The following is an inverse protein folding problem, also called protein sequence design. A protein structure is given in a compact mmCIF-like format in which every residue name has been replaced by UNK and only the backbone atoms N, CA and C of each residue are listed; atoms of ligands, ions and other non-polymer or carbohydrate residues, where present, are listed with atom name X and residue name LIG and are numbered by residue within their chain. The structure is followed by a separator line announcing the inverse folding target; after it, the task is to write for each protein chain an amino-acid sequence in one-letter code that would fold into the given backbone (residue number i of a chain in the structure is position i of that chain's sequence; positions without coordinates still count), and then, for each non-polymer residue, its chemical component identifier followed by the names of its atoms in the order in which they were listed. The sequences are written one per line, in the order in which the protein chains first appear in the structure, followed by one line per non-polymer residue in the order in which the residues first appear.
data_IF_658989455360
#
_entry.id   IF_658989455360
#
_cell.length_a   1.000
_cell.length_b   1.000
_cell.length_c   1.000
_cell.angle_alpha   90.00
_cell.angle_beta   90.00
_cell.angle_gamma   90.00
#
_symmetry.space_group_name_H-M   'P 1'
#
loop_
_entity.id
_entity.type
_entity.pdbx_description
1 polymer ?
#
# COMPACT_ATOMS: atom_id res chain seq x y z
N UNK A 1 -5.38 -23.41 4.26
CA UNK A 1 -3.98 -23.05 5.44
C UNK A 1 -4.24 -24.33 6.34
N UNK A 2 -3.01 -25.47 5.63
CA UNK A 2 -3.05 -26.71 6.12
C UNK A 2 -1.72 -26.40 7.39
N UNK A 3 -1.62 -26.52 8.85
CA UNK A 3 -1.05 -26.91 9.75
C UNK A 3 0.15 -27.62 9.54
N UNK A 4 1.51 -26.90 8.97
CA UNK A 4 2.31 -27.94 8.33
C UNK A 4 3.44 -27.14 9.51
N UNK A 5 4.29 -28.37 9.96
CA UNK A 5 5.24 -27.41 10.96
C UNK A 5 6.32 -26.83 10.55
N UNK A 6 5.80 -25.38 10.87
CA UNK A 6 7.00 -24.68 10.57
C UNK A 6 7.41 -23.88 11.60
N UNK A 7 8.41 -22.83 11.72
CA UNK A 7 8.73 -22.51 12.84
C UNK A 7 8.20 -21.45 13.46
N UNK A 8 8.48 -21.37 14.73
CA UNK A 8 7.86 -20.33 15.44
C UNK A 8 8.01 -18.77 14.52
N UNK A 9 6.72 -17.86 14.64
CA UNK A 9 7.14 -16.87 14.37
C UNK A 9 6.96 -15.69 14.86
N UNK A 10 7.40 -14.95 14.88
CA UNK A 10 7.31 -13.33 15.55
C UNK A 10 6.52 -12.72 14.58
N UNK A 11 5.07 -11.97 15.10
CA UNK A 11 4.71 -11.33 13.76
C UNK A 11 4.75 -9.61 14.52
N UNK A 12 4.74 -8.76 13.51
CA UNK A 12 4.71 -7.56 14.14
C UNK A 12 3.00 -7.19 14.17
N UNK A 13 2.73 -6.05 15.24
CA UNK A 13 1.26 -5.36 14.76
C UNK A 13 1.42 -5.05 13.12
N UNK A 14 -0.27 -4.95 12.80
CA UNK A 14 -0.69 -4.49 11.62
C UNK A 14 0.23 -3.32 11.34
N UNK A 15 0.73 -2.84 10.38
CA UNK A 15 0.76 -0.87 9.76
C UNK A 15 0.61 -1.03 8.79
N UNK A 16 0.64 0.21 8.36
CA UNK A 16 0.38 1.06 6.69
C UNK A 16 1.77 1.84 6.37
N UNK A 17 1.19 1.11 4.81
CA UNK A 17 3.01 2.30 4.45
C UNK A 17 2.50 1.88 2.62
N UNK A 18 2.70 3.15 2.23
CA UNK A 18 2.68 3.45 0.58
C UNK A 18 0.84 3.27 0.45
N UNK A 19 0.23 3.89 1.13
CA UNK A 19 -1.34 3.62 1.14
C UNK A 19 -1.77 1.87 0.77
N UNK A 20 -0.96 1.26 1.51
CA UNK A 20 -1.54 -0.12 1.28
C UNK A 20 -1.60 -0.22 3.32
N UNK A 21 -2.99 -1.20 3.53
CA UNK A 21 -3.28 -1.02 4.96
C UNK A 21 -2.95 -2.33 5.28
N UNK A 22 -3.02 -2.70 6.90
CA UNK A 22 -2.71 -4.45 7.47
C UNK A 22 -1.48 -4.88 6.96
N UNK A 23 -0.19 -4.37 6.34
CA UNK A 23 0.53 -4.99 6.58
C UNK A 23 1.32 -5.75 7.74
N UNK A 24 1.74 -6.83 7.75
CA UNK A 24 1.86 -7.49 8.58
C UNK A 24 3.82 -7.92 8.49
N UNK A 25 4.60 -7.89 8.85
CA UNK A 25 5.62 -8.77 9.29
C UNK A 25 5.86 -10.06 10.41
N UNK A 26 6.17 -11.44 9.19
CA UNK A 26 5.91 -12.49 9.53
C UNK A 26 7.56 -13.18 9.94
N UNK A 27 8.08 -12.68 10.81
CA UNK A 27 9.39 -13.20 11.23
C UNK A 27 10.09 -14.57 11.66
N UNK A 28 10.78 -15.40 11.30
CA UNK A 28 11.07 -17.09 11.57
C UNK A 28 12.17 -16.65 12.08
N UNK A 29 12.78 -16.44 12.99
CA UNK A 29 14.16 -16.42 13.94
C UNK A 29 14.75 -17.73 13.64
N UNK A 30 14.37 -18.91 13.59
CA UNK A 30 15.00 -19.55 13.29
C UNK A 30 14.44 -20.37 12.17
N UNK A 31 14.37 -20.11 11.40
CA UNK A 31 14.40 -20.26 10.24
C UNK A 31 12.42 -20.45 9.73
N UNK A 32 12.04 -21.03 8.32
CA UNK A 32 10.79 -21.21 8.04
C UNK A 32 10.52 -22.85 8.27
N UNK A 33 11.64 -23.69 7.83
CA UNK A 33 11.14 -25.12 7.81
C UNK A 33 11.67 -25.92 8.91
N UNK A 34 10.92 -26.48 9.77
CA UNK A 34 10.90 -27.35 10.91
C UNK A 34 12.09 -28.34 10.56
N UNK A 35 12.17 -28.60 8.86
CA UNK A 35 12.46 -29.98 8.41
C UNK A 35 14.65 -30.32 8.90
N UNK A 36 14.53 -28.93 9.48
CA UNK A 36 16.20 -29.55 9.86
C UNK A 36 16.71 -30.28 10.72
N UNK A 37 17.01 -31.83 10.70
CA UNK A 37 17.36 -32.71 11.62
C UNK A 37 18.83 -32.46 11.86
N UNK A 38 19.78 -31.78 11.05
CA UNK A 38 20.95 -31.51 11.50
C UNK A 38 21.14 -30.39 12.45
N UNK A 39 21.98 -30.64 13.08
CA UNK A 39 22.15 -28.95 13.94
C UNK A 39 22.76 -27.82 13.62
N UNK A 40 22.80 -27.36 12.10
CA UNK A 40 23.04 -26.73 11.80
C UNK A 40 21.96 -25.89 11.88
N UNK A 41 22.80 -24.49 12.48
CA UNK A 41 21.32 -23.44 12.36
C UNK A 41 21.00 -23.15 11.12
N UNK A 42 19.16 -22.87 10.87
CA UNK A 42 18.83 -22.52 9.79
C UNK A 42 18.57 -21.07 10.02
N UNK A 43 18.99 -20.49 8.48
CA UNK A 43 18.39 -18.96 8.24
C UNK A 43 17.58 -18.61 8.38
N UNK A 44 17.27 -17.16 9.24
CA UNK A 44 15.82 -16.88 9.48
C UNK A 44 14.99 -16.85 8.11
N UNK A 45 14.11 -16.64 8.43
CA UNK A 45 13.33 -16.05 6.92
C UNK A 45 12.12 -15.06 7.44
N UNK A 46 12.09 -14.67 6.55
CA UNK A 46 10.96 -12.60 6.35
C UNK A 46 10.00 -12.78 5.55
N UNK A 47 8.49 -13.05 5.61
CA UNK A 47 7.92 -12.45 4.88
C UNK A 47 7.17 -11.29 5.34
N UNK A 48 5.87 -10.63 4.48
CA UNK A 48 5.06 -9.74 4.62
C UNK A 48 3.79 -10.54 4.41
N UNK A 49 2.52 -10.43 4.72
CA UNK A 49 1.10 -10.57 4.32
C UNK A 49 0.35 -8.77 4.28
N UNK A 50 -0.30 -8.47 3.12
CA UNK A 50 -0.62 -7.68 2.58
C UNK A 50 -2.36 -7.61 2.52
N UNK A 51 -2.38 -6.36 1.80
CA UNK A 51 -3.87 -6.55 0.88
C UNK A 51 -4.10 -7.38 -0.24
N UNK A 52 -5.46 -7.80 -0.78
CA UNK A 52 -5.41 -8.58 -1.53
C UNK A 52 -5.61 -7.59 -2.99
N UNK A 53 -5.16 -8.21 -4.18
CA UNK A 53 -5.14 -8.03 -5.54
C UNK A 53 -4.15 -6.35 -5.47
N UNK A 54 -2.79 -6.18 -4.54
CA UNK A 54 -1.92 -5.76 -4.66
C UNK A 54 -0.34 -6.06 -4.74
N UNK A 55 0.30 -5.05 -6.11
CA UNK A 55 1.53 -5.94 -5.69
C UNK A 55 2.84 -4.99 -5.51
N UNK A 56 3.40 -5.51 -4.66
CA UNK A 56 4.48 -5.00 -3.89
C UNK A 56 5.88 -4.73 -4.24
N UNK A 57 6.52 -3.79 -4.81
CA UNK A 57 8.23 -3.76 -5.15
C UNK A 57 8.87 -3.09 -3.79
N UNK A 58 10.01 -3.49 -3.14
CA UNK A 58 10.58 -2.97 -2.56
C UNK A 58 11.75 -3.94 -2.58
N UNK A 59 12.87 -3.54 -0.76
CA UNK A 59 13.49 -4.31 -0.53
C UNK A 59 13.34 -4.21 1.10
N UNK A 60 13.60 -5.42 1.60
CA UNK A 60 13.64 -6.35 2.96
C UNK A 60 14.66 -5.94 3.12
N UNK A 61 15.08 -5.79 5.09
CA UNK A 61 16.47 -5.66 5.66
C UNK A 61 15.69 -6.44 6.84
N UNK A 62 17.19 -6.76 7.14
CA UNK A 62 16.64 -7.68 8.87
C UNK A 62 18.44 -7.52 9.38
N UNK A 63 18.58 -6.54 9.77
CA UNK A 63 19.43 -6.18 10.73
C UNK A 63 20.51 -4.91 9.54
N UNK A 64 21.65 -5.56 8.91
CA UNK A 64 22.51 -5.24 8.03
C UNK A 64 22.14 -6.01 6.39
N UNK A 65 21.11 -6.96 6.49
CA UNK A 65 21.40 -8.00 5.28
C UNK A 65 19.89 -7.48 4.59
N UNK A 66 19.94 -7.31 3.36
CA UNK A 66 18.59 -6.68 2.65
C UNK A 66 18.63 -7.50 1.06
N UNK A 67 17.24 -7.50 1.01
CA UNK A 67 16.87 -8.75 -0.46
C UNK A 67 15.93 -8.26 -1.26
N UNK A 68 15.96 -7.77 -2.12
CA UNK A 68 14.52 -7.74 -2.95
C UNK A 68 13.04 -8.74 -2.79
N UNK A 69 12.13 -7.57 -2.68
CA UNK A 69 10.90 -7.90 -2.28
C UNK A 69 10.03 -7.66 -3.77
N UNK A 70 9.38 -8.98 -4.50
CA UNK A 70 8.80 -8.69 -5.48
C UNK A 70 7.70 -9.36 -5.04
N UNK A 71 6.31 -9.21 -4.67
CA UNK A 71 5.23 -9.80 -4.60
C UNK A 71 3.86 -9.69 -4.83
N UNK A 72 2.87 -10.47 -5.60
CA UNK A 72 1.72 -10.06 -5.74
C UNK A 72 0.65 -10.81 -4.83
N UNK A 73 0.00 -10.11 -4.17
CA UNK A 73 -1.07 -11.11 -2.99
C UNK A 73 -2.21 -11.06 -3.89
N UNK A 74 -2.56 -12.18 -4.12
CA UNK A 74 -3.78 -12.69 -4.97
C UNK A 74 -4.79 -13.55 -4.08
N UNK A 75 -4.55 -13.04 -3.01
CA UNK A 75 -5.95 -13.85 -1.96
C UNK A 75 -5.50 -13.48 -0.28
N UNK A 76 -6.35 -13.79 0.27
CA UNK A 76 -6.05 -13.39 1.90
C UNK A 76 -5.37 -14.41 2.71
N UNK A 77 -4.18 -13.64 3.51
CA UNK A 77 -3.40 -14.48 4.21
C UNK A 77 -2.37 -15.05 3.14
N UNK A 78 -2.54 -14.74 2.03
CA UNK A 78 -0.88 -14.08 1.22
C UNK A 78 0.24 -13.82 1.44
N UNK A 79 1.36 -14.37 1.03
CA UNK A 79 2.94 -14.14 2.12
C UNK A 79 3.70 -13.88 0.64
N UNK A 80 4.15 -12.32 1.09
CA UNK A 80 5.89 -12.41 -0.10
C UNK A 80 7.46 -12.47 0.55
N UNK A 81 8.05 -13.20 0.18
CA UNK A 81 9.55 -12.82 1.45
C UNK A 81 9.97 -13.92 1.14
N UNK A 82 11.16 -14.01 1.82
CA UNK A 82 12.28 -14.78 1.72
C UNK A 82 12.61 -15.96 2.73
N UNK A 83 12.17 -17.43 2.09
CA UNK A 83 12.65 -18.27 3.33
C UNK A 83 14.19 -18.35 3.78
N UNK A 84 14.97 -18.27 2.98
CA UNK A 84 16.29 -18.26 3.72
C UNK A 84 17.06 -16.70 3.49
N UNK A 85 17.18 -15.81 4.14
CA UNK A 85 17.29 -14.62 4.38
C UNK A 85 18.47 -14.57 4.84
N UNK A 86 19.36 -14.98 5.73
CA UNK A 86 20.85 -14.82 6.40
C UNK A 86 20.84 -15.53 7.62
N UNK A 87 21.96 -15.75 8.00
CA UNK A 87 22.20 -16.21 9.30
C UNK A 87 22.04 -15.29 10.28
N UNK A 88 21.12 -14.97 11.53
CA UNK A 88 20.34 -14.58 12.53
C UNK A 88 21.03 -13.73 13.28
N UNK A 89 22.49 -14.54 13.65
CA UNK A 89 23.29 -14.60 14.66
C UNK A 89 24.45 -13.36 13.84
N UNK A 90 24.69 -13.17 12.93
CA UNK A 90 25.50 -12.43 12.43
C UNK A 90 24.73 -10.60 12.42
N UNK A 91 23.55 -10.80 13.05
CA UNK A 91 21.98 -9.49 12.50
C UNK A 91 21.70 -8.75 13.95
N UNK A 92 22.19 -9.71 15.08
CA UNK A 92 21.92 -9.27 16.30
C UNK A 92 22.76 -8.13 16.64
N UNK A 93 22.41 -6.71 17.05
CA UNK A 93 23.12 -5.63 17.35
C UNK A 93 24.10 -6.23 19.15
N UNK A 94 24.65 -4.67 19.64
CA UNK A 94 25.25 -4.89 20.62
C UNK A 94 24.44 -4.88 22.08
N UNK A 95 23.17 -4.42 21.45
CA UNK A 95 21.79 -4.72 22.74
C UNK A 95 20.82 -5.56 22.51
N UNK A 96 21.44 -6.46 21.62
CA UNK A 96 19.95 -8.18 21.73
C UNK A 96 19.16 -7.70 20.71
N UNK A 97 19.32 -6.43 20.38
CA UNK A 97 17.96 -6.10 19.40
C UNK A 97 18.24 -6.42 17.87
N UNK A 98 17.34 -6.74 16.84
CA UNK A 98 17.46 -6.99 15.69
C UNK A 98 15.86 -5.86 15.26
N UNK A 99 16.87 -5.03 13.53
CA UNK A 99 16.16 -4.05 12.92
C UNK A 99 15.24 -4.82 11.70
N UNK A 100 14.28 -4.85 11.62
CA UNK A 100 13.69 -5.55 10.54
C UNK A 100 12.44 -3.79 9.20
N UNK A 101 13.12 -4.12 8.36
CA UNK A 101 12.19 -2.65 7.83
C UNK A 101 11.94 -3.17 6.68
N UNK A 102 10.85 -2.30 5.96
CA UNK A 102 10.43 -2.60 4.95
C UNK A 102 10.30 -1.09 3.87
N UNK A 103 11.19 -1.08 3.11
CA UNK A 103 11.14 -0.20 1.74
C UNK A 103 10.56 -0.28 0.65
N UNK A 104 9.35 0.56 0.26
CA UNK A 104 8.54 0.47 -0.65
C UNK A 104 9.06 1.61 -1.94
N UNK A 105 9.05 0.32 -2.99
CA UNK A 105 9.53 1.35 -3.88
C UNK A 105 8.35 1.22 -4.94
N UNK A 106 7.83 0.19 -5.45
CA UNK A 106 6.69 0.73 -5.72
C UNK A 106 5.37 -0.19 -5.64
N UNK A 107 4.39 0.19 -5.83
CA UNK A 107 2.93 -0.60 -5.29
C UNK A 107 1.90 -0.66 -6.32
N UNK A 108 1.11 -1.33 -7.12
CA UNK A 108 0.20 -1.31 -7.99
C UNK A 108 -1.01 -2.31 -7.42
N UNK A 109 -2.00 -1.68 -7.86
CA UNK A 109 -3.11 -2.16 -6.71
C UNK A 109 -4.13 -2.57 -7.94
N UNK A 110 -5.26 -3.47 -8.26
CA UNK A 110 -6.45 -4.36 -9.27
C UNK A 110 -7.12 -3.40 -8.60
N UNK A 111 -7.83 -2.61 -9.36
CA UNK A 111 -9.19 -2.01 -9.20
C UNK A 111 -10.00 -3.52 -9.26
N UNK A 112 -11.40 -3.65 -9.03
CA UNK A 112 -12.01 -4.27 -9.13
C UNK A 112 -12.63 -4.30 -10.72
N UNK A 113 -12.99 -5.18 -11.22
CA UNK A 113 -13.57 -4.44 -12.83
C UNK A 113 -14.95 -4.34 -12.37
N UNK A 114 -15.70 -3.67 -11.22
CA UNK A 114 -16.91 -3.47 -11.16
C UNK A 114 -17.41 -1.65 -11.63
N UNK A 115 -17.91 -1.17 -12.41
CA UNK A 115 -18.28 -0.17 -13.26
C UNK A 115 -18.28 0.77 -11.78
N UNK A 116 -16.86 1.00 -11.01
CA UNK A 116 -16.97 2.32 -10.20
C UNK A 116 -16.91 3.21 -11.10
N UNK A 117 -18.09 3.99 -11.86
CA UNK A 117 -18.16 5.38 -12.16
C UNK A 117 -17.56 6.10 -11.05
N UNK A 118 -16.11 6.79 -11.08
CA UNK A 118 -15.95 8.00 -10.29
C UNK A 118 -16.11 9.11 -10.91
N UNK A 119 -17.14 9.63 -10.61
CA UNK A 119 -17.84 10.17 -10.55
C UNK A 119 -16.97 11.83 -10.16
N UNK A 120 -16.03 11.93 -10.98
CA UNK A 120 -15.28 13.21 -10.57
C UNK A 120 -16.22 14.25 -10.79
N UNK A 121 -16.76 14.58 -9.43
CA UNK A 121 -17.76 16.17 -10.06
C UNK A 121 -16.71 17.14 -10.01
N UNK A 122 -16.79 17.91 -11.52
CA UNK A 122 -16.08 19.42 -11.80
C UNK A 122 -16.64 19.89 -10.06
N UNK A 123 -15.43 20.36 -9.81
CA UNK A 123 -15.68 21.77 -8.73
C UNK A 123 -16.51 22.32 -9.51
N UNK A 124 -17.64 22.55 -9.39
CA UNK A 124 -18.24 23.71 -10.37
C UNK A 124 -18.16 25.14 -9.31
N UNK A 125 -17.42 25.86 -10.11
CA UNK A 125 -17.17 27.22 -9.90
C UNK A 125 -18.46 28.23 -9.14
N UNK A 126 -18.16 28.14 -7.98
CA UNK A 126 -18.81 29.14 -7.42
C UNK A 126 -19.00 30.16 -7.73
N UNK A 127 -19.16 30.78 -8.70
CA UNK A 127 -19.26 32.10 -9.16
C UNK A 127 -20.94 32.44 -8.27
N UNK A 128 -20.83 33.31 -7.87
CA UNK A 128 -22.05 33.16 -6.44
C UNK A 128 -22.64 34.56 -7.36
N UNK A 129 -23.67 33.83 -7.84
CA UNK A 129 -25.19 34.81 -8.30
C UNK A 129 -26.02 34.42 -6.92
N UNK A 130 -26.01 35.89 -6.12
CA UNK A 130 -26.89 36.04 -5.53
C UNK A 130 -28.72 36.57 -6.05
N UNK A 131 -29.72 36.50 -6.01
CA UNK A 131 -31.27 36.46 -6.27
C UNK A 131 -31.42 35.16 -6.97
N UNK A 132 -32.95 35.08 -6.91
CA UNK A 132 -33.74 35.70 -6.48
C UNK A 132 -34.82 34.35 -6.06
N UNK A 133 -35.43 34.79 -4.93
CA UNK A 133 -36.36 33.93 -4.28
C UNK A 133 -37.48 33.80 -5.52
N UNK A 134 -38.52 32.50 -5.48
CA UNK A 134 -39.81 32.32 -5.97
C UNK A 134 -39.78 30.84 -5.55
N UNK A 135 -41.29 30.46 -5.69
CA UNK A 135 -42.18 29.85 -4.63
C UNK A 135 -42.30 29.11 -4.97
N UNK A 136 -43.31 28.08 -3.95
CA UNK A 136 -43.87 26.96 -4.21
C UNK A 136 -45.07 26.69 -5.23
N UNK A 137 -45.32 25.33 -5.68
CA UNK A 137 -46.08 24.46 -5.97
C UNK A 137 -45.93 23.51 -6.91
N UNK A 138 -46.37 22.23 -6.71
CA UNK A 138 -46.44 21.20 -7.62
C UNK A 138 -46.36 20.02 -8.03
N UNK A 139 -47.25 19.61 -7.04
CA UNK A 139 -47.54 18.04 -6.85
C UNK A 139 -48.20 17.25 -8.17
N UNK A 140 -47.98 16.56 -8.51
CA UNK A 140 -48.15 15.49 -9.78
C UNK A 140 -47.84 14.51 -9.91
N UNK A 141 -48.63 12.94 -9.15
CA UNK A 141 -48.62 12.21 -9.61
C UNK A 141 -48.99 11.43 -11.27
N UNK A 142 -47.91 10.88 -11.64
CA UNK A 142 -48.07 10.50 -12.97
C UNK A 142 -47.05 8.78 -13.17
N UNK A 143 -48.00 8.03 -13.04
CA UNK A 143 -47.80 6.51 -13.42
C UNK A 143 -47.96 6.29 -14.72
N UNK A 144 -46.58 5.78 -15.32
CA UNK A 144 -46.46 5.08 -16.44
C UNK A 144 -45.22 4.21 -16.83
N UNK A 145 -46.00 3.12 -16.62
CA UNK A 145 -45.01 1.18 -17.26
C UNK A 145 -44.97 1.96 -19.38
N UNK A 146 -43.67 1.46 -18.84
CA UNK A 146 -42.91 1.34 -20.66
C UNK A 146 -41.76 0.78 -20.27
N UNK A 147 -41.56 -0.83 -20.99
CA UNK A 147 -41.09 -1.58 -21.52
C UNK A 147 -40.04 -0.87 -22.91
N UNK A 148 -38.70 -1.42 -23.02
CA UNK A 148 -38.21 -1.43 -24.56
C UNK A 148 -36.39 -1.65 -24.25
N UNK A 149 -35.87 -2.84 -24.33
CA UNK A 149 -34.68 -3.03 -24.12
C UNK A 149 -33.92 -2.67 -25.52
N UNK A 150 -32.41 -1.88 -25.13
CA UNK A 150 -31.84 -1.42 -26.72
C UNK A 150 -30.84 -2.67 -27.18
N UNK A 151 -30.89 -2.82 -28.55
CA UNK A 151 -30.64 -3.97 -29.15
C UNK A 151 -29.16 -3.14 -29.35
N UNK A 152 -27.96 -3.71 -28.68
CA UNK A 152 -26.54 -3.04 -29.16
C UNK A 152 -26.02 -3.96 -30.59
N UNK A 153 -25.61 -2.89 -31.00
CA UNK A 153 -24.81 -2.67 -32.80
C UNK A 153 -22.98 -2.97 -32.52
N UNK A 154 -22.37 -3.39 -32.96
CA UNK A 154 -21.04 -3.15 -32.85
C UNK A 154 -20.83 -2.39 -34.00
N UNK A 155 -19.87 -1.33 -33.64
CA UNK A 155 -19.73 -0.01 -34.73
C UNK A 155 -17.99 0.24 -34.10
N UNK A 156 -17.30 -0.04 -34.79
CA UNK A 156 -16.08 -0.02 -34.84
C UNK A 156 -15.50 1.82 -35.41
N UNK A 157 -15.18 2.01 -34.02
CA UNK A 157 -13.76 3.60 -34.03
C UNK A 157 -12.46 3.55 -33.24
N UNK A 158 -11.74 3.49 -34.34
CA UNK A 158 -10.22 3.84 -34.03
C UNK A 158 -9.96 5.43 -33.83
N UNK A 159 -9.71 5.72 -32.56
CA UNK A 159 -9.23 7.08 -32.38
C UNK A 159 -7.86 7.05 -31.76
N UNK A 160 -6.85 7.36 -32.26
CA UNK A 160 -5.32 7.69 -31.97
C UNK A 160 -5.52 9.42 -31.59
N UNK A 161 -5.61 9.82 -30.24
CA UNK A 161 -4.99 11.53 -30.43
C UNK A 161 -4.67 11.28 -28.49
N UNK A 162 -3.03 11.13 -28.53
CA UNK A 162 -2.64 11.41 -27.36
C UNK A 162 -2.38 12.53 -26.49
N UNK A 163 -3.20 13.20 -26.08
CA UNK A 163 -3.56 14.26 -25.28
C UNK A 163 -2.40 14.44 -23.71
N UNK A 164 -1.96 15.69 -23.42
CA UNK A 164 -0.38 15.59 -22.21
C UNK A 164 -1.53 15.23 -20.81
N UNK A 165 -1.34 14.65 -20.50
CA UNK A 165 -1.29 13.69 -18.92
C UNK A 165 -1.15 15.35 -18.45
N UNK A 166 -1.76 16.17 -17.59
CA UNK A 166 -1.50 17.26 -16.65
C UNK A 166 -2.30 16.31 -15.29
N UNK A 167 -0.94 16.54 -14.55
CA UNK A 167 -1.25 15.63 -13.11
C UNK A 167 -2.12 17.03 -12.10
N UNK A 168 -3.63 16.58 -12.18
CA UNK A 168 -4.68 17.49 -11.69
C UNK A 168 -4.20 17.20 -10.03
N UNK A 169 -4.23 18.18 -9.41
CA UNK A 169 -4.47 18.40 -7.89
C UNK A 169 -5.84 18.16 -7.71
N UNK A 170 -6.14 17.00 -7.54
CA UNK A 170 -7.06 16.38 -6.67
C UNK A 170 -8.00 16.79 -5.90
N UNK A 171 -9.14 17.68 -4.90
CA UNK A 171 -9.71 17.84 -3.63
C UNK A 171 -10.30 16.86 -3.68
N UNK A 172 -10.07 15.69 -2.67
CA UNK A 172 -11.63 15.25 -2.23
C UNK A 172 -12.33 15.57 -1.49
N UNK A 173 -13.59 16.24 -1.66
CA UNK A 173 -14.65 16.56 0.02
C UNK A 173 -15.78 15.97 -0.43
N UNK A 174 -15.71 14.95 0.49
CA UNK A 174 -16.80 13.63 0.76
C UNK A 174 -18.11 14.96 1.58
N UNK A 175 -18.97 14.65 1.21
CA UNK A 175 -20.13 15.42 1.70
C UNK A 175 -21.01 14.86 2.86
N UNK A 176 -20.97 14.83 3.87
CA UNK A 176 -21.88 13.58 4.73
C UNK A 176 -23.49 14.06 5.00
N UNK A 177 -23.97 13.23 5.43
CA UNK A 177 -25.86 13.39 5.38
C UNK A 177 -25.71 13.97 6.69
N UNK A 178 -25.20 14.02 7.42
CA UNK A 178 -25.52 15.04 8.90
C UNK A 178 -24.13 15.67 9.80
N UNK A 179 -24.17 16.94 9.50
CA UNK A 179 -23.00 17.67 9.90
C UNK A 179 -22.67 18.10 11.22
N UNK A 180 -23.55 17.76 12.29
CA UNK A 180 -24.09 17.74 13.53
C UNK A 180 -23.50 16.28 14.47
N UNK A 181 -22.93 15.17 13.86
CA UNK A 181 -22.69 14.10 14.44
C UNK A 181 -20.75 13.69 14.18
N UNK A 182 -20.67 14.62 14.14
CA UNK A 182 -18.67 14.62 14.01
C UNK A 182 -18.04 15.32 14.77
N UNK A 183 -17.65 14.33 15.48
CA UNK A 183 -16.19 14.34 16.79
C UNK A 183 -15.55 14.80 15.75
N UNK A 184 -14.17 15.69 15.94
CA UNK A 184 -13.08 16.51 14.96
C UNK A 184 -12.20 15.45 14.33
N UNK A 185 -12.04 15.24 12.81
CA UNK A 185 -11.28 14.19 12.43
C UNK A 185 -10.07 15.23 12.16
N UNK A 186 -9.50 15.24 13.10
CA UNK A 186 -7.70 15.56 12.93
C UNK A 186 -7.59 15.76 11.48
N UNK A 187 -7.11 16.78 10.44
CA UNK A 187 -6.52 17.21 9.51
C UNK A 187 -5.03 16.42 9.59
N UNK A 188 -5.22 15.86 8.75
CA UNK A 188 -3.85 15.31 8.97
C UNK A 188 -3.18 15.40 7.40
N UNK A 189 -2.91 16.79 7.59
CA UNK A 189 -2.06 17.74 6.30
C UNK A 189 -0.95 17.15 6.75
N UNK A 190 -0.54 15.80 5.33
CA UNK A 190 0.75 15.73 4.69
C UNK A 190 2.02 15.85 5.77
N UNK A 191 2.55 14.91 6.09
CA UNK A 191 4.04 14.34 5.61
C UNK A 191 4.70 15.51 6.22
N UNK A 192 5.30 15.12 7.31
CA UNK A 192 6.76 16.12 7.70
C UNK A 192 7.18 16.82 6.37
N UNK A 193 7.10 17.77 5.60
CA UNK A 193 7.84 18.40 4.57
C UNK A 193 9.57 17.93 4.98
N UNK A 194 9.86 17.07 5.20
CA UNK A 194 11.35 16.80 5.41
C UNK A 194 11.83 18.12 4.54
N UNK A 195 12.72 19.11 5.17
CA UNK A 195 13.70 19.96 5.31
C UNK A 195 14.93 19.11 4.56
N UNK A 196 15.26 19.97 3.06
CA UNK A 196 16.09 19.25 2.28
C UNK A 196 17.73 20.20 2.97
N UNK A 197 17.75 20.69 3.81
CA UNK A 197 18.59 21.18 4.20
C UNK A 197 19.34 20.46 5.70
N UNK A 198 18.95 19.42 6.13
CA UNK A 198 19.25 18.62 6.99
C UNK A 198 19.52 17.43 6.75
N UNK A 199 20.12 16.81 5.34
CA UNK A 199 20.49 15.77 4.72
C UNK A 199 21.98 15.98 5.01
N UNK A 200 23.29 16.35 5.72
CA UNK A 200 24.40 16.18 6.13
C UNK A 200 24.19 15.23 6.61
N UNK A 201 24.40 13.70 6.06
CA UNK A 201 24.61 12.62 6.19
C UNK A 201 25.91 12.44 6.73
N UNK A 202 26.57 12.01 7.84
CA UNK A 202 28.14 11.99 7.98
C UNK A 202 28.91 10.84 7.02
N UNK A 203 29.43 11.51 6.26
CA UNK A 203 30.37 10.90 5.37
C UNK A 203 31.04 9.83 6.08
N UNK A 204 31.11 8.07 6.34
CA UNK A 204 31.54 7.58 6.94
C UNK A 204 32.57 7.36 5.74
N UNK A 205 33.72 7.93 6.07
CA UNK A 205 35.00 7.11 5.65
C UNK A 205 35.44 5.93 5.79
N UNK A 206 35.25 5.07 4.70
CA UNK A 206 35.50 3.41 4.48
C UNK A 206 37.14 3.20 4.85
N UNK A 207 37.01 2.62 6.44
CA UNK A 207 38.52 1.72 6.31
C UNK A 207 39.02 0.64 5.85
N UNK A 208 39.78 1.38 4.58
CA UNK A 208 40.38 0.34 4.23
C UNK A 208 40.76 -0.91 4.68
N UNK A 209 40.43 -1.85 4.48
CA UNK A 209 41.24 -3.27 5.04
C UNK A 209 42.49 -3.47 5.14
N UNK A 210 43.38 -3.43 6.15
CA UNK A 210 45.08 -3.70 5.77
C UNK A 210 44.82 -5.03 5.96
N UNK A 211 45.53 -5.94 4.50
CA UNK A 211 45.81 -7.12 4.40
C UNK A 211 46.97 -7.46 5.62
N UNK A 212 46.57 -8.38 6.67
CA UNK A 212 47.93 -8.96 7.16
C UNK A 212 47.71 -10.03 6.14
N UNK A 213 49.44 -10.01 5.69
CA UNK A 213 49.87 -11.44 5.59
C UNK A 213 50.60 -11.64 6.93
N UNK A 214 50.37 -13.36 7.29
CA UNK A 214 51.55 -14.46 7.37
C UNK A 214 50.59 -15.57 6.89
#
# INVERSE_FOLDING_TARGET
WGVGGGGESVDSPPFCAAGLERIVFHFYPKGYDASSTSGVMSPCALFISGPVRTTVRGMMWVGSLSRQLEHRFRGKGDTGGRNKFGPLETQVDASDMIVIALEIVDVETDLPDGTHSLVLRDAGDKAGTKGHASPMRGDRSGKMSGEASPVIRPGDKTITDASPVSFGRGTLKVKREDPTKTEELVRCVSLPTLNARQLHMPIMKGRKASALGC
#
